data_IF_454344405284
#
_entry.id   IF_454344405284
#
_cell.length_a   1.000
_cell.length_b   1.000
_cell.length_c   1.000
_cell.angle_alpha   90.00
_cell.angle_beta   90.00
_cell.angle_gamma   90.00
#
_symmetry.space_group_name_H-M   'P 1'
#
loop_
_entity.id
_entity.type
_entity.pdbx_description
1 polymer ?
#
# COMPACT_ATOMS: atom_id res chain seq x y z
N UNK A 1 6.71 -11.86 -3.86
CA UNK A 1 5.51 -11.41 -5.13
C UNK A 1 4.43 -12.21 -4.97
N UNK A 2 3.01 -11.83 -4.92
CA UNK A 2 2.15 -12.88 -5.50
C UNK A 2 1.25 -13.43 -4.30
N UNK A 3 1.57 -12.49 -2.95
CA UNK A 3 0.63 -13.00 -1.63
C UNK A 3 -0.81 -11.72 -1.50
N UNK A 4 -0.41 -11.38 -2.76
CA UNK A 4 -2.14 -10.33 -2.72
C UNK A 4 -2.06 -9.09 -1.91
N UNK A 5 -0.72 -8.53 -2.11
CA UNK A 5 -1.01 -7.00 -1.61
C UNK A 5 -2.01 -6.05 -2.17
N UNK A 6 -1.77 -5.72 -3.66
CA UNK A 6 -2.46 -4.64 -4.25
C UNK A 6 -3.70 -5.29 -4.72
N UNK A 7 -4.20 -6.23 -4.29
CA UNK A 7 -5.58 -7.04 -4.53
C UNK A 7 -6.00 -6.59 -3.33
N UNK A 8 -5.30 -6.89 -1.98
CA UNK A 8 -6.15 -5.80 -0.95
C UNK A 8 -6.58 -4.73 -0.73
N UNK A 9 -5.47 -3.71 -1.13
CA UNK A 9 -5.11 -2.69 -1.02
C UNK A 9 -6.45 -2.21 -1.73
N UNK A 10 -6.79 -2.78 -2.69
CA UNK A 10 -7.83 -2.25 -3.91
C UNK A 10 -9.48 -2.32 -3.20
N UNK A 11 -9.24 -3.73 -2.92
CA UNK A 11 -10.24 -4.23 -2.33
C UNK A 11 -10.97 -3.14 -0.79
N UNK A 12 -9.86 -3.25 -0.05
CA UNK A 12 -9.62 -2.26 1.35
C UNK A 12 -10.13 -1.10 0.82
N UNK A 13 -9.57 -0.13 -0.34
CA UNK A 13 -10.64 1.16 -0.96
C UNK A 13 -11.21 1.22 -1.11
N UNK A 14 -11.64 0.17 -2.37
CA UNK A 14 -13.36 0.04 -2.69
C UNK A 14 -14.27 -0.01 -1.31
N UNK A 15 -14.11 -0.99 -0.31
CA UNK A 15 -14.91 -1.06 0.59
C UNK A 15 -15.07 0.00 1.43
N UNK A 16 -14.10 0.75 1.83
CA UNK A 16 -13.89 1.84 2.63
C UNK A 16 -15.02 3.19 1.75
N UNK A 17 -14.85 3.65 0.21
CA UNK A 17 -15.47 4.38 -0.46
C UNK A 17 -17.07 3.75 -0.28
N UNK A 18 -17.32 2.34 0.04
CA UNK A 18 -18.85 2.04 -0.03
C UNK A 18 -19.33 2.15 1.40
N UNK A 19 -18.15 2.55 2.41
CA UNK A 19 -18.62 2.88 3.85
C UNK A 19 -17.92 5.13 3.82
N UNK A 20 -18.89 5.53 2.93
CA UNK A 20 -19.02 7.19 2.90
C UNK A 20 -17.48 7.34 3.04
N UNK A 21 -16.47 6.74 3.23
CA UNK A 21 -15.21 7.44 3.57
C UNK A 21 -14.59 7.90 1.91
N UNK A 22 -13.85 9.16 2.27
CA UNK A 22 -12.94 9.68 1.11
C UNK A 22 -11.73 8.82 0.81
N UNK A 23 -11.36 8.07 0.31
CA UNK A 23 -10.01 7.36 0.04
C UNK A 23 -8.85 7.63 -1.06
N UNK A 24 -8.06 7.43 -0.70
CA UNK A 24 -6.58 7.71 -1.81
C UNK A 24 -5.85 6.23 -1.76
N UNK A 25 -5.22 5.86 -2.73
CA UNK A 25 -4.34 4.81 -2.99
C UNK A 25 -3.45 5.36 -3.46
N UNK A 26 -2.33 5.38 -2.84
CA UNK A 26 -0.63 5.44 -3.87
C UNK A 26 -0.08 4.19 -3.84
N UNK A 27 0.10 4.45 -4.97
CA UNK A 27 1.19 2.90 -6.13
C UNK A 27 2.67 2.95 -5.72
N UNK A 28 3.23 2.44 -4.91
CA UNK A 28 4.67 2.61 -4.52
C UNK A 28 5.09 1.58 -4.96
N UNK A 29 4.96 0.55 -5.78
CA UNK A 29 5.30 -0.72 -6.35
C UNK A 29 6.05 0.10 -7.86
N UNK A 30 6.85 0.90 -8.08
CA UNK A 30 7.59 1.47 -8.99
C UNK A 30 8.35 0.30 -9.78
N UNK A 31 8.11 0.23 -11.04
CA UNK A 31 8.46 -0.72 -12.60
C UNK A 31 7.36 -1.03 -12.96
N UNK A 32 6.78 -2.04 -11.36
CA UNK A 32 5.50 -2.94 -11.59
C UNK A 32 3.95 -2.38 -12.03
N UNK A 33 3.90 -1.16 -11.58
CA UNK A 33 2.76 -0.86 -11.57
C UNK A 33 1.50 -1.33 -11.55
N UNK A 34 1.10 -2.03 -10.60
CA UNK A 34 -0.27 -3.18 -10.59
C UNK A 34 -1.30 -2.55 -10.10
N UNK A 35 -1.25 -1.41 -9.51
CA UNK A 35 -2.61 -0.66 -8.77
C UNK A 35 -3.55 -0.39 -9.62
N UNK A 36 -2.51 1.04 -10.64
CA UNK A 36 -3.34 1.37 -12.39
C UNK A 36 -3.91 -0.15 -12.79
N UNK A 37 -3.04 -1.29 -13.38
CA UNK A 37 -3.56 -2.32 -14.01
C UNK A 37 -5.15 -3.06 -13.60
N UNK A 38 -4.85 -3.09 -11.92
CA UNK A 38 -6.06 -3.81 -11.50
C UNK A 38 -7.27 -2.52 -11.39
N UNK A 39 -7.58 -1.39 -12.28
CA UNK A 39 -8.58 -0.51 -12.18
C UNK A 39 -8.70 -0.12 -13.64
N UNK A 40 -8.23 -0.93 -14.52
CA UNK A 40 -8.34 -0.42 -15.91
C UNK A 40 -7.83 1.10 -15.95
N UNK A 41 -6.64 1.53 -15.48
CA UNK A 41 -6.71 2.92 -15.75
C UNK A 41 -5.25 3.11 -16.95
N UNK A 42 -4.62 2.15 -17.09
CA UNK A 42 -3.15 2.56 -18.20
C UNK A 42 -3.25 3.54 -18.85
N UNK A 43 -4.67 3.87 -19.69
CA UNK A 43 -4.38 4.63 -20.37
C UNK A 43 -4.83 6.10 -20.23
N UNK A 44 -4.81 6.26 -19.37
CA UNK A 44 -5.68 7.43 -18.36
C UNK A 44 -4.32 8.15 -17.38
N UNK A 45 -3.11 7.99 -17.33
CA UNK A 45 -2.18 8.31 -16.41
C UNK A 45 -1.36 9.36 -17.41
N UNK A 46 -1.63 10.72 -16.87
CA UNK A 46 -0.93 11.97 -17.31
C UNK A 46 0.91 12.11 -16.70
N UNK A 47 0.20 12.35 -15.13
CA UNK A 47 1.08 12.29 -14.35
C UNK A 47 1.08 11.34 -13.20
N UNK A 48 2.10 10.41 -12.43
CA UNK A 48 2.05 9.58 -11.43
C UNK A 48 3.24 10.17 -9.78
N UNK A 49 3.05 9.66 -9.10
CA UNK A 49 3.37 9.67 -8.05
C UNK A 49 5.12 10.34 -7.66
N UNK A 50 5.95 9.62 -8.64
CA UNK A 50 7.21 10.31 -8.67
C UNK A 50 7.37 12.08 -9.67
N UNK A 51 6.14 11.62 -10.36
CA UNK A 51 6.40 13.83 -10.95
C UNK A 51 6.17 14.70 -9.76
N UNK A 52 5.00 14.03 -8.88
CA UNK A 52 4.21 14.80 -7.93
C UNK A 52 5.65 14.92 -6.60
N UNK A 53 6.73 13.67 -6.30
CA UNK A 53 7.33 13.83 -5.24
C UNK A 53 9.00 14.95 -6.38
N UNK A 54 8.78 14.92 -7.23
CA UNK A 54 10.06 15.56 -8.19
C UNK A 54 9.26 17.40 -8.64
N UNK A 55 7.96 17.50 -7.75
CA UNK A 55 7.66 19.17 -8.46
C UNK A 55 6.67 19.15 -10.10
N UNK A 56 7.15 18.34 -10.44
CA UNK A 56 6.93 18.03 -11.82
C UNK A 56 5.18 18.32 -12.09
N UNK A 57 4.38 18.04 -10.90
CA UNK A 57 3.46 18.46 -10.98
C UNK A 57 2.20 18.55 -9.45
N UNK A 58 0.94 19.20 -9.21
CA UNK A 58 0.68 18.96 -8.19
C UNK A 58 0.04 17.94 -7.69
N UNK A 59 -0.07 17.13 -6.42
CA UNK A 59 -0.67 15.93 -6.05
C UNK A 59 -2.06 15.88 -6.72
N UNK A 60 -3.14 17.30 -7.06
CA UNK A 60 -4.32 16.63 -7.40
C UNK A 60 -3.99 16.51 -8.63
N UNK A 61 -3.37 16.97 -9.99
CA UNK A 61 -2.94 16.11 -11.04
C UNK A 61 -3.08 14.70 -11.19
N UNK A 62 -2.02 14.66 -10.38
CA UNK A 62 -2.15 12.93 -10.42
C UNK A 62 -3.09 12.11 -10.13
N UNK A 63 -4.12 12.17 -9.41
CA UNK A 63 -4.80 12.09 -8.64
C UNK A 63 -6.24 11.22 -9.78
N UNK A 64 -6.35 10.20 -9.94
CA UNK A 64 -7.70 9.54 -10.71
C UNK A 64 -8.84 9.37 -10.18
N UNK A 65 -9.77 9.60 -10.46
CA UNK A 65 -10.97 9.28 -9.68
C UNK A 65 -11.29 7.75 -10.01
N UNK A 66 -11.95 7.21 -9.01
CA UNK A 66 -12.28 5.40 -9.40
C UNK A 66 -13.92 5.45 -9.21
N UNK A 67 -14.26 6.60 -8.76
CA UNK A 67 -16.09 6.79 -8.72
C UNK A 67 -16.37 7.99 -9.20
N UNK A 68 -17.62 7.75 -9.91
CA UNK A 68 -18.26 9.52 -9.71
C UNK A 68 -18.69 10.13 -8.62
N UNK A 69 -18.79 9.71 -7.98
CA UNK A 69 -18.88 10.67 -6.69
C UNK A 69 -17.69 11.63 -6.08
N UNK A 70 -16.66 11.27 -6.97
CA UNK A 70 -15.02 11.43 -6.03
C UNK A 70 -14.76 11.51 -5.23
N UNK A 71 -15.29 10.52 -4.46
CA UNK A 71 -14.28 9.86 -2.46
C UNK A 71 -13.70 8.62 -3.04
N UNK A 72 -13.10 8.25 -3.73
CA UNK A 72 -12.60 7.23 -4.30
C UNK A 72 -11.24 7.35 -5.04
N UNK A 73 -9.82 7.35 -5.14
CA UNK A 73 -8.85 7.69 -5.70
C UNK A 73 -7.54 7.24 -5.91
N UNK A 74 -6.80 6.94 -7.15
CA UNK A 74 -5.39 6.36 -7.34
C UNK A 74 -4.33 7.56 -7.60
N UNK A 75 -3.29 7.35 -7.29
CA UNK A 75 -2.35 7.96 -7.26
C UNK A 75 -1.33 7.07 -8.00
N UNK A 76 -1.47 6.59 -9.31
CA UNK A 76 -0.23 5.24 -9.84
C UNK A 76 0.63 6.08 -9.65
N UNK A 77 1.72 4.56 -9.57
CA UNK A 77 3.08 4.75 -9.65
C UNK A 77 4.37 5.39 -10.86
N UNK A 78 5.12 5.22 -10.44
CA UNK A 78 5.98 5.03 -12.05
C UNK A 78 6.70 3.88 -12.57
N UNK A 79 6.79 3.89 -14.01
CA UNK A 79 7.43 2.91 -14.35
C UNK A 79 9.03 3.19 -14.20
N UNK A 80 9.33 4.19 -14.54
CA UNK A 80 10.79 4.12 -14.51
C UNK A 80 11.37 4.16 -12.65
N UNK A 81 12.44 3.71 -12.67
CA UNK A 81 13.09 3.29 -11.17
C UNK A 81 13.63 3.79 -10.68
N UNK A 82 14.65 4.44 -11.94
CA UNK A 82 15.97 5.62 -11.36
C UNK A 82 15.41 7.24 -10.68
N UNK A 83 15.41 7.19 -9.27
CA UNK A 83 14.98 8.52 -9.25
C UNK A 83 15.65 8.99 -7.28
N UNK A 84 16.59 10.10 -7.67
CA UNK A 84 16.48 10.74 -6.30
C UNK A 84 15.52 11.54 -5.91
N UNK A 85 14.97 11.34 -4.63
CA UNK A 85 13.91 12.00 -4.11
C UNK A 85 14.50 12.82 -3.25
N UNK A 86 13.56 14.15 -3.22
CA UNK A 86 13.71 15.17 -1.95
C UNK A 86 13.29 14.59 -0.66
N UNK A 87 14.11 14.82 0.19
CA UNK A 87 13.72 13.94 1.15
C UNK A 87 12.65 14.20 2.32
N UNK A 88 12.46 15.37 2.01
CA UNK A 88 10.86 16.18 2.14
C UNK A 88 9.85 15.57 1.65
N UNK A 89 10.11 15.16 0.19
CA UNK A 89 8.72 15.37 -0.22
C UNK A 89 7.85 14.61 -0.48
N UNK A 90 8.03 13.12 0.23
CA UNK A 90 7.20 12.30 0.49
C UNK A 90 6.44 13.24 2.06
N UNK A 91 6.76 13.40 2.83
CA UNK A 91 6.13 13.83 3.80
C UNK A 91 5.27 14.79 4.06
N UNK A 92 5.26 15.99 2.58
CA UNK A 92 4.46 17.01 2.30
C UNK A 92 3.48 16.51 1.80
N UNK A 93 4.07 15.19 1.25
CA UNK A 93 2.50 14.57 0.66
C UNK A 93 1.41 14.09 1.21
N UNK A 94 2.24 13.17 1.84
CA UNK A 94 1.18 12.50 2.60
C UNK A 94 0.57 13.64 3.88
N UNK A 95 1.14 14.39 4.38
CA UNK A 95 0.12 15.59 5.28
C UNK A 95 -0.97 16.01 4.08
N UNK A 96 -0.83 16.36 3.43
CA UNK A 96 -2.00 17.14 2.18
C UNK A 96 -2.67 16.03 1.73
N UNK A 97 -1.87 14.81 1.80
CA UNK A 97 -3.70 13.64 2.03
C UNK A 97 -4.31 12.76 3.15
N UNK A 98 -3.59 13.56 3.91
CA UNK A 98 -3.84 13.30 5.49
C UNK A 98 -5.24 14.36 5.47
N UNK A 99 -4.84 14.80 5.50
CA UNK A 99 -5.63 16.55 5.78
C UNK A 99 -6.87 16.62 4.82
N UNK A 100 -6.86 15.69 3.26
CA UNK A 100 -8.13 15.85 2.46
C UNK A 100 -8.69 14.25 2.64
N UNK A 101 -8.32 12.93 2.74
CA UNK A 101 -8.76 12.04 2.61
C UNK A 101 -8.69 11.24 4.10
N UNK A 102 -9.90 10.31 4.34
CA UNK A 102 -10.55 10.40 5.05
C UNK A 102 -9.28 8.64 5.37
N UNK A 103 -9.17 8.41 4.37
CA UNK A 103 -8.08 6.86 4.27
C UNK A 103 -7.13 7.68 3.17
N UNK A 104 -6.12 7.12 3.83
CA UNK A 104 -4.90 7.13 2.96
C UNK A 104 -4.38 5.49 2.82
N UNK A 105 -4.30 4.93 1.51
CA UNK A 105 -3.40 3.60 1.29
C UNK A 105 -2.25 3.74 1.02
N UNK A 106 -1.34 2.97 1.21
CA UNK A 106 -0.12 2.68 0.43
C UNK A 106 0.40 1.16 0.03
N UNK A 107 0.05 0.98 -1.36
CA UNK A 107 0.36 -0.50 -1.51
C UNK A 107 2.23 -0.20 -2.06
N UNK A 108 2.74 -1.55 -1.70
CA UNK A 108 4.32 -1.72 -1.37
C UNK A 108 4.59 -2.75 -2.22
N UNK A 109 5.73 -2.55 -2.78
CA UNK A 109 6.46 -3.93 -3.46
C UNK A 109 6.59 -5.05 -2.59
N UNK A 110 7.71 -5.90 -2.91
CA UNK A 110 7.52 -6.98 -1.59
C UNK A 110 9.34 -6.72 -1.40
N UNK A 111 9.52 -7.07 0.01
CA UNK A 111 10.28 -6.58 0.15
C UNK A 111 10.59 -5.03 1.10
N UNK A 112 11.70 -4.89 1.94
CA UNK A 112 12.19 -3.23 2.18
C UNK A 112 13.23 -2.72 0.93
N UNK A 113 12.60 -1.53 0.88
CA UNK A 113 13.14 -0.87 -0.03
C UNK A 113 13.45 0.84 0.72
N UNK A 114 14.50 1.29 0.52
CA UNK A 114 14.89 2.26 1.00
C UNK A 114 13.56 3.55 1.33
N UNK A 115 12.86 3.32 0.12
CA UNK A 115 11.63 4.16 0.07
C UNK A 115 10.24 3.70 1.19
N UNK A 116 10.22 3.14 1.45
CA UNK A 116 9.52 2.03 2.46
C UNK A 116 9.89 2.69 3.84
N UNK A 117 11.05 2.49 3.97
CA UNK A 117 11.94 3.64 5.50
C UNK A 117 11.71 4.67 5.64
N UNK A 118 11.72 5.50 4.15
CA UNK A 118 11.18 6.89 4.44
C UNK A 118 9.64 7.34 4.44
N UNK A 119 8.58 6.00 4.22
CA UNK A 119 7.31 6.18 4.70
C UNK A 119 6.50 6.06 6.04
N UNK A 120 7.49 5.06 6.69
CA UNK A 120 7.52 4.63 8.17
C UNK A 120 6.90 5.53 9.00
N UNK A 121 7.69 6.77 9.00
CA UNK A 121 7.44 7.65 10.22
C UNK A 121 5.83 8.32 10.37
N UNK A 122 5.26 8.43 8.80
CA UNK A 122 3.95 9.07 8.37
C UNK A 122 2.77 8.25 7.96
N UNK A 123 2.94 6.88 8.70
CA UNK A 123 2.06 5.45 8.61
C UNK A 123 1.72 5.40 9.80
N UNK A 124 0.53 5.00 10.43
CA UNK A 124 0.10 4.75 11.44
C UNK A 124 -0.42 3.29 11.74
N UNK A 125 -0.36 2.56 10.10
CA UNK A 125 -0.25 1.28 10.55
C UNK A 125 0.23 0.11 9.56
N UNK A 126 0.74 -1.12 10.06
CA UNK A 126 0.66 -1.70 8.80
C UNK A 126 0.20 -2.89 8.76
N UNK A 127 -0.10 -3.28 7.18
CA UNK A 127 -1.26 -4.82 7.02
C UNK A 127 -0.24 -5.74 6.67
N UNK A 128 0.37 -6.86 7.13
CA UNK A 128 1.39 -7.46 6.21
C UNK A 128 0.56 -8.64 5.96
N UNK A 129 1.02 -8.78 4.58
CA UNK A 129 0.47 -9.46 3.72
C UNK A 129 0.91 -11.41 3.78
N UNK A 130 0.05 -11.98 4.15
CA UNK A 130 0.83 -13.45 4.31
C UNK A 130 0.22 -14.76 3.21
N UNK A 131 0.98 -15.47 3.04
CA UNK A 131 0.57 -16.88 2.61
C UNK A 131 0.77 -18.04 3.60
N UNK A 132 0.06 -19.42 3.82
CA UNK A 132 0.76 -20.06 4.41
C UNK A 132 2.43 -20.80 3.79
N UNK A 133 2.63 -19.78 3.33
CA UNK A 133 4.26 -20.92 2.71
C UNK A 133 5.32 -20.28 3.92
N UNK A 134 6.04 -21.25 4.02
CA UNK A 134 7.11 -20.89 4.72
C UNK A 134 8.09 -19.80 4.31
N UNK A 135 8.43 -19.51 3.35
CA UNK A 135 9.11 -18.22 2.78
C UNK A 135 8.56 -17.33 3.44
N UNK A 136 6.87 -17.04 2.85
CA UNK A 136 6.28 -15.59 2.76
C UNK A 136 6.49 -15.74 4.61
N UNK A 137 6.13 -16.59 5.59
CA UNK A 137 6.24 -16.50 6.77
C UNK A 137 7.30 -16.32 7.07
N UNK A 138 8.28 -16.33 6.52
CA UNK A 138 10.19 -16.01 6.93
C UNK A 138 9.74 -14.10 6.69
N UNK A 139 9.43 -14.26 5.48
CA UNK A 139 9.66 -12.87 5.29
C UNK A 139 9.25 -11.53 5.82
N UNK A 140 7.99 -12.30 6.69
CA UNK A 140 6.80 -11.03 7.27
C UNK A 140 7.39 -10.88 8.56
N UNK A 141 8.19 -12.24 8.92
CA UNK A 141 8.49 -12.26 10.74
C UNK A 141 9.90 -10.73 10.72
N UNK A 142 10.31 -11.48 9.27
CA UNK A 142 11.71 -10.17 8.88
C UNK A 142 11.28 -9.22 9.14
N UNK A 143 10.28 -8.89 8.16
CA UNK A 143 9.60 -8.01 8.13
C UNK A 143 8.98 -6.78 9.53
N UNK A 144 7.99 -7.65 9.93
CA UNK A 144 7.09 -7.44 11.17
C UNK A 144 8.81 -6.96 12.87
N UNK A 145 9.62 -7.40 12.50
CA UNK A 145 11.06 -6.81 13.34
C UNK A 145 11.22 -5.77 12.98
N UNK A 146 11.31 -5.40 12.14
CA UNK A 146 11.86 -3.94 11.35
C UNK A 146 10.82 -2.49 11.67
N UNK A 147 9.41 -3.21 11.35
CA UNK A 147 8.60 -2.60 11.66
C UNK A 147 7.92 -1.81 12.69
N UNK A 148 8.91 -3.19 13.89
CA UNK A 148 8.82 -2.87 15.54
C UNK A 148 9.79 -1.87 15.92
N UNK A 149 11.16 -2.60 15.55
CA UNK A 149 12.14 -1.60 15.91
C UNK A 149 11.82 0.36 15.37
N UNK A 150 10.88 0.38 14.39
CA UNK A 150 10.30 1.93 13.99
C UNK A 150 9.30 2.59 14.77
N UNK A 151 8.79 1.16 15.64
CA UNK A 151 7.41 1.78 16.68
C UNK A 151 6.27 1.71 15.70
N UNK A 152 5.97 0.95 14.42
CA UNK A 152 4.65 1.06 13.58
C UNK A 152 4.06 -0.05 14.14
N UNK A 153 2.86 0.18 14.55
CA UNK A 153 2.21 -0.46 14.88
C UNK A 153 1.38 -1.83 13.32
N UNK A 154 2.05 -2.81 13.65
CA UNK A 154 1.81 -3.92 12.36
C UNK A 154 0.67 -5.21 12.84
N UNK A 155 -0.15 -5.23 11.90
CA UNK A 155 -0.92 -6.16 11.62
C UNK A 155 -0.81 -7.71 10.97
N UNK A 156 -0.64 -8.61 10.90
CA UNK A 156 -0.64 -9.67 9.85
C UNK A 156 -1.85 -10.36 9.41
N UNK A 157 -1.92 -10.13 7.70
CA UNK A 157 -2.99 -10.73 7.21
C UNK A 157 -3.07 -11.93 6.57
N UNK A 158 -3.77 -12.92 6.80
CA UNK A 158 -3.37 -14.72 6.06
C UNK A 158 -4.46 -14.84 4.69
N UNK A 159 -3.89 -14.34 3.84
CA UNK A 159 -4.36 -14.64 2.56
C UNK A 159 -3.87 -15.81 1.74
N UNK A 160 -4.69 -16.35 0.67
CA UNK A 160 -4.87 -17.58 0.05
C UNK A 160 -4.88 -18.99 1.02
N UNK A 161 -5.70 -18.52 2.04
CA UNK A 161 -5.70 -19.53 3.37
C UNK A 161 -6.69 -20.67 2.79
N UNK A 162 -6.32 -22.31 2.50
CA UNK A 162 -7.39 -22.77 2.36
C UNK A 162 -8.70 -23.12 3.46
N UNK A 163 -9.99 -23.84 3.35
CA UNK A 163 -10.99 -23.92 4.10
C UNK A 163 -10.83 -24.52 5.47
N UNK A 164 -10.12 -25.57 4.75
CA UNK A 164 -9.32 -26.83 5.69
C UNK A 164 -8.42 -26.02 7.10
N UNK A 165 -7.19 -25.07 6.66
CA UNK A 165 -6.44 -24.49 7.38
C UNK A 165 -6.89 -23.41 8.22
N UNK A 166 -8.48 -23.09 8.05
CA UNK A 166 -9.32 -22.13 8.88
C UNK A 166 -9.76 -22.59 10.15
N UNK A 167 -9.70 -24.08 10.22
CA UNK A 167 -10.20 -24.64 11.63
C UNK A 167 -9.31 -24.40 13.05
N UNK A 168 -9.95 -24.15 13.84
CA UNK A 168 -9.59 -23.28 15.34
C UNK A 168 -8.40 -24.32 15.76
N UNK A 169 -7.83 -25.20 15.30
CA UNK A 169 -6.33 -26.13 15.88
C UNK A 169 -5.51 -25.21 15.09
N UNK A 170 -5.57 -24.59 13.87
CA UNK A 170 -4.63 -23.91 13.19
C UNK A 170 -4.84 -22.25 14.40
N UNK A 171 -5.37 -22.11 14.55
CA UNK A 171 -5.76 -20.39 15.25
C UNK A 171 -4.75 -20.45 15.74
N UNK A 172 -4.51 -21.21 17.47
CA UNK A 172 -3.70 -21.58 18.08
C UNK A 172 -2.09 -21.01 17.50
N UNK A 173 -1.84 -21.87 16.69
CA UNK A 173 -0.75 -22.00 16.33
C UNK A 173 0.05 -20.82 15.54
N UNK A 174 -1.06 -20.08 14.87
CA UNK A 174 -0.96 -18.76 14.26
C UNK A 174 -0.93 -17.52 15.49
N UNK A 175 -1.32 -17.47 16.29
CA UNK A 175 -1.77 -16.43 17.40
C UNK A 175 -0.07 -16.92 18.05
N UNK A 176 0.62 -17.95 18.53
CA UNK A 176 1.76 -17.81 19.04
C UNK A 176 2.93 -17.48 17.96
N UNK A 177 2.68 -17.21 16.57
CA UNK A 177 3.97 -16.92 15.30
C UNK A 177 3.39 -15.50 15.32
N UNK A 178 2.39 -15.12 15.96
CA UNK A 178 2.10 -13.22 15.61
C UNK A 178 2.83 -12.11 17.11
#
# INVERSE_FOLDING_TARGET
GGVGKTTLCAMLGSQFARMDKTVVMLDTDFGLRNLDLYFHLENKIIYNLVDVLKGVCSYRQALLPLDSNRTFYIMPGSRNYDFSLPEDAFSCLIEKLKAQFDIVLIDTPAGITPIHQAMFPYVDQALVVVTMSQASLADALSFCHVLQKQGLPARLIFNQMRPDMAKRRNRSRLQEMA
#
